data_IF_627541703719
#
_entry.id   IF_627541703719
#
_cell.length_a   1.000
_cell.length_b   1.000
_cell.length_c   1.000
_cell.angle_alpha   90.00
_cell.angle_beta   90.00
_cell.angle_gamma   90.00
#
_symmetry.space_group_name_H-M   'P 1'
#
loop_
_entity.id
_entity.type
_entity.pdbx_description
1 polymer ?
#
# COMPACT_ATOMS: atom_id res chain seq x y z
N UNK A 1 33.30 24.39 -36.33
CA UNK A 1 32.12 24.81 -36.53
C UNK A 1 31.32 23.30 -36.18
N UNK A 2 30.86 22.92 -34.92
CA UNK A 2 30.37 22.16 -34.46
C UNK A 2 28.72 22.31 -34.64
N UNK A 3 28.01 21.59 -35.19
CA UNK A 3 26.42 21.80 -35.34
C UNK A 3 25.78 21.43 -33.94
N UNK A 4 25.13 21.91 -33.37
CA UNK A 4 24.47 21.25 -32.14
C UNK A 4 23.35 21.27 -32.22
N UNK A 5 23.00 19.94 -32.92
CA UNK A 5 21.72 19.49 -33.51
C UNK A 5 20.74 19.40 -32.03
N UNK A 6 19.61 20.25 -31.99
CA UNK A 6 18.56 21.25 -31.53
C UNK A 6 18.05 19.59 -30.64
N UNK A 7 18.39 19.52 -29.15
CA UNK A 7 17.49 18.98 -28.18
C UNK A 7 15.92 19.13 -28.29
N UNK A 8 15.89 18.07 -29.36
CA UNK A 8 13.87 18.11 -29.20
C UNK A 8 13.53 18.34 -28.02
N UNK A 9 12.79 19.29 -28.02
CA UNK A 9 12.18 19.74 -26.85
C UNK A 9 10.59 18.34 -26.90
N UNK A 10 10.76 17.08 -26.47
CA UNK A 10 9.92 16.61 -26.50
C UNK A 10 8.98 16.53 -25.22
N UNK A 11 8.30 17.97 -24.70
CA UNK A 11 7.38 18.26 -24.08
C UNK A 11 6.06 17.56 -24.50
N UNK A 12 5.77 16.48 -24.94
CA UNK A 12 4.70 15.61 -24.84
C UNK A 12 4.56 16.01 -23.45
N UNK A 13 3.35 16.88 -23.13
CA UNK A 13 2.90 16.67 -21.70
C UNK A 13 3.08 14.80 -20.91
N UNK A 14 3.73 15.08 -20.20
CA UNK A 14 3.51 13.88 -19.36
C UNK A 14 2.26 13.41 -18.95
N UNK A 15 1.63 11.99 -19.05
CA UNK A 15 0.57 11.66 -18.71
C UNK A 15 -0.13 11.90 -18.08
N UNK A 16 -1.38 12.76 -17.57
CA UNK A 16 -1.53 13.03 -15.76
C UNK A 16 -1.66 12.13 -15.06
N UNK A 17 -1.20 11.94 -14.28
CA UNK A 17 -0.84 10.89 -12.98
C UNK A 17 -2.29 10.87 -12.41
N UNK A 18 -3.16 9.70 -12.36
CA UNK A 18 -4.27 10.33 -10.78
C UNK A 18 -4.52 8.85 -10.36
N UNK A 19 -3.90 8.44 -9.70
CA UNK A 19 -4.34 7.69 -8.44
C UNK A 19 -5.65 7.00 -8.12
N UNK A 20 -7.06 7.83 -7.61
CA UNK A 20 -7.72 7.11 -8.02
C UNK A 20 -8.76 7.16 -9.10
N UNK A 21 -8.20 7.02 -10.33
CA UNK A 21 -8.31 6.55 -11.61
C UNK A 21 -7.29 5.05 -11.72
N UNK A 22 -6.36 5.23 -11.00
CA UNK A 22 -5.56 4.11 -11.05
C UNK A 22 -4.63 4.27 -12.26
N UNK A 23 -4.22 5.85 -12.65
CA UNK A 23 -3.26 6.05 -13.93
C UNK A 23 -2.10 6.35 -13.24
N UNK A 24 -1.06 5.31 -13.60
CA UNK A 24 0.90 5.63 -12.71
C UNK A 24 1.11 6.25 -14.00
N UNK A 25 2.44 6.48 -13.44
CA UNK A 25 3.74 6.52 -14.90
C UNK A 25 4.13 5.09 -14.98
N UNK A 26 4.99 4.93 -16.24
CA UNK A 26 5.60 3.46 -16.64
C UNK A 26 6.50 3.15 -15.58
N UNK A 27 7.23 3.92 -14.45
CA UNK A 27 8.19 3.57 -13.27
C UNK A 27 7.39 2.75 -12.69
N UNK A 28 5.98 2.76 -12.56
CA UNK A 28 5.35 2.22 -11.71
C UNK A 28 4.77 1.15 -12.40
N UNK A 29 4.30 0.35 -13.28
CA UNK A 29 3.67 -0.52 -13.67
C UNK A 29 3.95 -2.05 -13.11
N UNK A 30 5.32 -2.56 -12.75
CA UNK A 30 5.68 -3.79 -12.23
C UNK A 30 6.25 -3.58 -10.60
N UNK A 31 6.11 -2.52 -9.67
CA UNK A 31 6.52 -2.15 -8.40
C UNK A 31 5.50 -3.29 -7.59
N UNK A 32 6.50 -3.60 -6.34
CA UNK A 32 5.64 -3.77 -5.10
C UNK A 32 5.33 -2.65 -4.45
N UNK A 33 4.19 -2.61 -4.28
CA UNK A 33 3.92 -1.40 -3.16
C UNK A 33 3.57 -1.72 -1.94
N UNK A 34 3.90 -1.08 -0.57
CA UNK A 34 4.04 -1.29 0.92
C UNK A 34 3.37 -0.59 1.75
N UNK A 35 2.40 -0.95 2.26
CA UNK A 35 1.73 -0.54 3.26
C UNK A 35 2.49 0.31 4.09
N UNK A 36 2.18 1.05 5.06
CA UNK A 36 3.32 1.56 6.44
C UNK A 36 3.46 0.94 7.33
N UNK A 37 2.85 -0.40 7.63
CA UNK A 37 2.90 -1.65 8.49
C UNK A 37 4.16 -2.13 8.23
N UNK A 38 4.39 -2.41 7.01
CA UNK A 38 5.57 -3.03 6.49
C UNK A 38 7.08 -2.54 6.16
N UNK A 39 6.43 -1.26 6.02
CA UNK A 39 7.39 -0.24 5.77
C UNK A 39 7.94 0.06 7.90
N UNK A 40 7.48 -0.24 8.47
CA UNK A 40 7.80 0.19 9.56
C UNK A 40 8.37 -0.78 10.06
N UNK A 41 7.74 -2.27 9.79
CA UNK A 41 9.03 -4.06 10.04
C UNK A 41 10.67 -3.67 9.40
N UNK A 42 10.43 -2.98 8.14
CA UNK A 42 11.59 -2.89 7.29
C UNK A 42 12.93 -2.03 7.69
N UNK A 43 12.04 -0.94 8.05
CA UNK A 43 12.85 0.08 8.80
C UNK A 43 13.60 0.02 10.23
N UNK A 44 12.49 -1.05 10.75
CA UNK A 44 12.77 -1.47 12.36
C UNK A 44 14.12 -2.15 12.27
N UNK A 45 14.21 -3.04 11.06
CA UNK A 45 15.35 -4.24 11.16
C UNK A 45 16.01 -3.84 10.12
N UNK A 46 16.31 -2.68 9.23
CA UNK A 46 17.26 -1.81 8.89
C UNK A 46 17.70 -0.92 9.56
N UNK A 47 17.46 -0.27 10.33
CA UNK A 47 17.54 0.40 11.95
C UNK A 47 18.79 -0.05 12.81
N UNK A 48 18.39 -1.60 13.14
CA UNK A 48 19.23 -2.77 14.27
C UNK A 48 20.15 -2.24 13.33
N UNK A 49 20.23 -2.62 12.11
CA UNK A 49 21.52 -3.31 11.12
C UNK A 49 22.65 -1.99 11.32
N UNK A 50 22.06 -0.79 10.73
CA UNK A 50 22.79 0.69 11.12
C UNK A 50 23.53 0.92 12.08
N UNK A 51 22.40 0.60 13.34
CA UNK A 51 23.48 0.50 14.48
C UNK A 51 24.62 -0.52 14.52
N UNK A 52 24.51 -1.78 14.06
CA UNK A 52 25.64 -2.26 14.36
C UNK A 52 26.54 -2.51 13.49
N UNK A 53 26.55 -1.18 12.09
CA UNK A 53 27.64 -0.62 11.31
C UNK A 53 28.43 0.43 11.11
N UNK A 54 27.45 0.68 12.98
CA UNK A 54 28.06 2.44 13.42
C UNK A 54 27.81 3.40 12.28
N UNK A 55 26.79 3.23 11.39
CA UNK A 55 26.13 3.94 10.29
C UNK A 55 25.06 5.27 10.72
N UNK A 56 25.27 6.25 10.61
CA UNK A 56 24.17 7.46 11.15
C UNK A 56 22.89 7.28 10.16
N UNK A 57 21.91 7.25 10.53
CA UNK A 57 20.55 7.12 9.51
C UNK A 57 20.08 8.58 9.37
N UNK A 58 20.20 8.84 7.88
CA UNK A 58 19.78 10.12 7.37
C UNK A 58 18.16 11.00 7.98
N UNK A 59 18.14 12.12 7.70
CA UNK A 59 16.49 12.65 8.49
C UNK A 59 15.71 12.33 7.68
N UNK A 60 15.46 12.19 5.73
CA UNK A 60 14.53 10.89 5.54
C UNK A 60 14.07 9.73 5.91
N UNK A 61 15.16 9.38 6.53
CA UNK A 61 14.92 7.85 7.17
C UNK A 61 14.44 8.27 8.41
N UNK A 62 15.02 8.89 9.45
CA UNK A 62 14.30 9.23 10.70
C UNK A 62 13.10 10.09 10.92
N UNK A 63 12.52 10.78 9.59
CA UNK A 63 10.79 11.58 9.47
C UNK A 63 10.17 10.54 9.16
N UNK A 64 10.48 9.37 8.12
CA UNK A 64 9.89 8.31 7.25
C UNK A 64 9.94 7.12 8.47
N UNK A 65 10.73 6.46 9.43
CA UNK A 65 10.45 5.86 10.78
C UNK A 65 9.11 6.69 11.55
N UNK A 66 9.52 7.75 12.05
CA UNK A 66 8.71 8.31 12.96
C UNK A 66 7.10 8.60 12.73
N UNK A 67 6.90 8.96 11.33
CA UNK A 67 5.86 8.70 10.59
C UNK A 67 5.06 7.02 10.60
N UNK A 68 5.39 5.88 9.95
CA UNK A 68 5.55 4.82 9.80
C UNK A 68 4.97 4.09 11.58
N UNK A 69 5.80 4.82 12.31
CA UNK A 69 5.36 4.38 13.92
C UNK A 69 4.33 4.77 14.49
N UNK A 70 3.86 6.08 13.71
CA UNK A 70 2.73 6.99 14.16
C UNK A 70 1.11 6.09 13.06
N UNK A 71 1.38 6.10 11.91
CA UNK A 71 0.49 5.80 11.64
C UNK A 71 0.29 4.10 10.89
N UNK A 72 0.77 3.54 12.10
CA UNK A 72 0.84 2.06 11.77
C UNK A 72 -0.71 1.27 12.81
N UNK A 73 -1.82 1.43 11.76
CA UNK A 73 -2.59 0.75 12.71
C UNK A 73 -2.87 -0.80 12.70
N UNK A 74 -1.63 -1.30 12.01
CA UNK A 74 -1.54 -3.10 12.40
C UNK A 74 -0.22 -2.99 13.56
N UNK A 75 -0.29 -2.75 14.67
CA UNK A 75 0.80 -2.97 15.78
C UNK A 75 0.03 -3.52 17.22
N UNK A 76 1.04 -4.42 17.43
CA UNK A 76 0.83 -5.11 18.74
C UNK A 76 2.14 -5.36 19.72
N UNK A 77 2.68 -4.25 20.49
CA UNK A 77 3.87 -4.43 21.37
C UNK A 77 3.95 -5.86 22.12
N UNK A 78 2.89 -6.76 22.22
CA UNK A 78 3.31 -8.12 22.42
C UNK A 78 3.02 -9.46 22.04
N UNK A 79 3.00 -8.92 20.63
CA UNK A 79 2.83 -10.02 19.35
C UNK A 79 4.36 -10.19 19.03
N UNK A 80 5.15 -11.35 18.75
CA UNK A 80 6.45 -11.12 18.96
C UNK A 80 6.60 -10.85 17.20
N UNK A 81 7.60 -10.68 16.64
CA UNK A 81 7.93 -9.78 15.21
C UNK A 81 7.70 -10.78 14.21
N UNK A 82 7.91 -12.05 14.18
CA UNK A 82 7.72 -13.00 13.27
C UNK A 82 6.08 -13.15 12.83
N UNK A 83 5.46 -13.16 14.36
CA UNK A 83 3.98 -13.16 13.66
C UNK A 83 3.32 -11.94 13.12
N UNK A 84 3.74 -11.00 13.71
CA UNK A 84 3.07 -9.91 13.22
C UNK A 84 3.60 -9.73 11.61
N UNK A 85 4.76 -9.98 11.17
CA UNK A 85 5.62 -10.20 9.69
C UNK A 85 3.91 -10.99 8.83
N UNK A 86 4.04 -12.47 9.58
CA UNK A 86 3.32 -13.84 8.89
C UNK A 86 1.59 -13.02 8.88
N UNK A 87 1.04 -11.98 9.54
CA UNK A 87 0.05 -11.75 9.37
C UNK A 87 -0.39 -10.66 8.42
N UNK A 88 0.52 -9.72 8.69
CA UNK A 88 0.63 -8.33 7.42
C UNK A 88 1.02 -9.35 5.98
N UNK A 89 1.63 -10.13 5.76
CA UNK A 89 2.01 -11.08 4.67
C UNK A 89 0.35 -11.71 4.20
N UNK A 90 -0.23 -12.54 5.24
CA UNK A 90 -1.21 -13.06 4.85
C UNK A 90 -2.16 -12.16 4.34
N UNK A 91 -2.60 -11.14 4.95
CA UNK A 91 -3.22 -10.13 4.51
C UNK A 91 -2.86 -9.51 3.64
N UNK A 92 -1.88 -9.36 3.10
CA UNK A 92 -1.21 -8.07 1.70
C UNK A 92 -1.85 -9.33 0.51
N UNK A 93 -1.13 -10.82 0.81
CA UNK A 93 -1.94 -11.93 -0.29
C UNK A 93 -3.30 -12.40 -0.43
N UNK A 94 -3.94 -11.82 0.41
CA UNK A 94 -5.37 -12.16 0.83
C UNK A 94 -5.96 -10.97 -0.28
N UNK A 95 -5.67 -9.84 0.01
CA UNK A 95 -5.85 -8.82 -0.98
C UNK A 95 -5.64 -8.76 -2.20
N UNK A 96 -3.83 -9.09 -2.24
CA UNK A 96 -3.59 -9.08 -3.74
C UNK A 96 -4.17 -9.97 -5.06
N UNK A 97 -4.68 -11.11 -4.19
CA UNK A 97 -5.51 -12.44 -4.98
C UNK A 97 -6.82 -12.34 -4.54
N UNK A 98 -7.19 -11.27 -3.65
CA UNK A 98 -8.71 -11.04 -3.92
C UNK A 98 -9.29 -11.10 -5.62
N UNK A 99 -10.39 -11.70 -6.28
CA UNK A 99 -11.14 -11.91 -7.30
C UNK A 99 -12.28 -11.49 -7.10
N UNK A 100 -13.38 -10.74 -8.37
CA UNK A 100 -14.88 -10.93 -8.26
C UNK A 100 -14.79 -11.22 -10.01
N UNK A 101 -15.77 -11.99 -10.16
CA UNK A 101 -16.12 -12.18 -11.33
C UNK A 101 -17.42 -11.12 -11.58
N UNK A 102 -17.34 -10.46 -12.82
CA UNK A 102 -18.75 -9.43 -13.20
C UNK A 102 -19.32 -10.39 -13.75
N UNK A 103 -20.99 -9.86 -14.24
CA UNK A 103 -21.79 -10.28 -15.14
C UNK A 103 -21.17 -10.56 -16.44
N UNK A 104 -20.55 -10.04 -16.77
CA UNK A 104 -19.80 -10.09 -18.36
C UNK A 104 -18.96 -11.04 -18.45
N UNK A 105 -18.12 -11.65 -16.85
CA UNK A 105 -17.05 -12.74 -17.17
C UNK A 105 -15.99 -12.30 -17.09
N UNK A 106 -15.63 -11.07 -16.62
CA UNK A 106 -14.68 -10.52 -16.25
C UNK A 106 -13.80 -10.60 -14.79
N UNK A 107 -13.00 -10.57 -14.57
CA UNK A 107 -12.12 -10.35 -13.10
C UNK A 107 -11.92 -9.21 -12.84
N UNK A 108 -12.40 -8.69 -11.69
CA UNK A 108 -12.13 -7.41 -10.96
C UNK A 108 -11.14 -8.19 -10.13
N UNK A 109 -9.75 -7.60 -10.11
CA UNK A 109 -8.26 -7.65 -9.16
C UNK A 109 -8.70 -6.40 -8.24
N UNK A 110 -7.50 -6.16 -6.96
CA UNK A 110 -7.19 -5.11 -6.46
C UNK A 110 -5.70 -5.01 -7.01
N UNK A 111 -5.92 -3.35 -7.21
CA UNK A 111 -3.70 -3.13 -7.57
C UNK A 111 -3.39 -2.84 -6.59
N UNK A 112 -2.42 -2.98 -6.65
CA UNK A 112 -1.20 -2.59 -4.95
C UNK A 112 -1.14 -1.31 -4.83
N UNK A 113 -1.56 -0.50 -5.57
CA UNK A 113 -1.70 1.01 -4.55
C UNK A 113 -2.98 1.04 -4.07
N UNK A 114 -4.19 0.21 -4.35
CA UNK A 114 -5.31 -0.19 -3.64
C UNK A 114 -5.22 -0.92 -2.28
N UNK A 115 -4.44 -2.14 -2.46
CA UNK A 115 -4.16 -2.81 -1.38
C UNK A 115 -3.99 -2.00 -0.51
N UNK A 116 -2.26 -1.35 -0.83
CA UNK A 116 -1.73 -0.73 0.50
C UNK A 116 -2.68 0.41 1.37
N UNK A 117 -3.43 1.12 0.46
CA UNK A 117 -4.26 2.19 0.49
C UNK A 117 -5.08 1.46 1.59
N UNK A 118 -5.87 0.25 1.55
CA UNK A 118 -7.14 -0.37 2.44
C UNK A 118 -6.22 -0.85 3.40
N UNK A 119 -4.80 -1.43 3.40
CA UNK A 119 -3.67 -1.77 4.88
C UNK A 119 -3.99 -0.44 5.74
N UNK A 120 -3.48 0.81 5.20
CA UNK A 120 -3.28 1.92 5.69
C UNK A 120 -4.90 2.75 6.36
N UNK A 121 -5.36 2.70 5.67
CA UNK A 121 -6.53 3.56 6.06
C UNK A 121 -7.90 2.98 6.75
N UNK A 122 -7.75 2.01 6.17
CA UNK A 122 -9.16 1.42 6.75
C UNK A 122 -9.36 0.59 7.99
N UNK A 123 -10.29 1.21 9.06
CA UNK A 123 -10.38 0.62 10.28
C UNK A 123 -11.82 -0.40 10.80
N UNK A 124 -11.62 -0.72 11.49
CA UNK A 124 -12.67 -1.61 12.20
C UNK A 124 -13.71 -1.44 12.32
N UNK A 125 -14.47 -0.16 11.92
CA UNK A 125 -15.96 0.79 11.95
C UNK A 125 -15.47 1.48 10.15
N UNK A 126 -14.97 0.87 9.65
CA UNK A 126 -15.13 1.17 8.06
C UNK A 126 -15.84 0.94 7.20
N UNK A 127 -17.28 1.61 6.63
CA UNK A 127 -18.43 1.18 5.90
C UNK A 127 -17.60 1.33 4.28
N UNK A 128 -18.70 0.48 3.69
CA UNK A 128 -18.53 0.17 2.29
C UNK A 128 -18.10 1.64 1.71
N UNK A 129 -19.12 3.31 2.10
CA UNK A 129 -19.38 4.29 1.31
C UNK A 129 -17.88 4.65 2.06
N UNK A 130 -17.58 4.80 3.38
CA UNK A 130 -16.18 5.61 3.27
C UNK A 130 -15.44 4.96 2.77
N UNK A 131 -14.83 3.60 2.81
CA UNK A 131 -13.83 3.50 1.64
C UNK A 131 -14.15 3.05 0.17
N UNK A 132 -15.29 3.58 -0.64
CA UNK A 132 -15.32 4.44 -1.78
C UNK A 132 -14.58 5.51 -1.57
N UNK A 133 -14.93 6.45 -0.97
CA UNK A 133 -14.64 8.04 -0.49
C UNK A 133 -13.26 8.19 -0.20
N UNK A 134 -12.65 7.77 0.23
CA UNK A 134 -11.60 7.32 0.68
C UNK A 134 -10.35 6.98 -0.58
N UNK A 135 -11.20 5.74 -1.34
CA UNK A 135 -10.02 5.20 -2.38
C UNK A 135 -11.43 4.90 -3.45
N UNK A 136 -11.49 6.14 -4.46
CA UNK A 136 -12.66 6.24 -5.51
C UNK A 136 -12.65 5.04 -6.41
N UNK A 137 -11.34 4.55 -6.80
CA UNK A 137 -11.05 3.49 -7.69
C UNK A 137 -11.69 2.01 -7.32
N UNK A 138 -11.94 1.92 -5.96
CA UNK A 138 -12.72 0.86 -5.55
C UNK A 138 -14.48 0.89 -5.89
N UNK A 139 -14.54 1.79 -6.33
CA UNK A 139 -16.21 2.50 -6.99
C UNK A 139 -16.88 1.06 -8.46
N UNK A 140 -15.31 0.44 -9.01
CA UNK A 140 -15.44 -0.51 -10.07
C UNK A 140 -16.19 -1.75 -9.60
N UNK A 141 -15.86 -2.04 -7.94
CA UNK A 141 -16.59 -3.72 -7.48
C UNK A 141 -17.91 -3.62 -6.76
N UNK A 142 -19.06 -4.42 -6.95
CA UNK A 142 -19.81 -4.30 -6.12
C UNK A 142 -20.09 -3.95 -4.64
N UNK A 143 -20.38 -3.42 -4.27
CA UNK A 143 -20.85 -2.90 -2.86
C UNK A 143 -20.68 -4.24 -1.77
N UNK A 144 -21.19 -5.33 -2.34
CA UNK A 144 -20.90 -6.53 -1.42
C UNK A 144 -19.55 -7.12 -1.95
N UNK A 145 -18.71 -7.21 -2.98
CA UNK A 145 -17.05 -7.42 -2.40
C UNK A 145 -16.35 -6.78 -1.93
N UNK A 146 -17.12 -5.20 -1.86
CA UNK A 146 -15.69 -4.21 -0.80
C UNK A 146 -16.46 -4.26 0.26
N UNK A 147 -17.42 -4.79 1.09
CA UNK A 147 -17.98 -5.78 2.27
C UNK A 147 -17.48 -6.78 2.50
N UNK A 148 -16.86 -7.75 1.94
CA UNK A 148 -16.12 -9.14 1.81
C UNK A 148 -14.66 -8.50 1.92
N UNK A 149 -13.84 -7.40 0.91
CA UNK A 149 -12.77 -7.17 1.50
C UNK A 149 -12.36 -6.58 2.92
N UNK A 150 -13.08 -5.37 3.41
CA UNK A 150 -13.58 -5.02 4.45
C UNK A 150 -13.45 -5.77 5.83
N UNK A 151 -14.30 -6.98 5.57
CA UNK A 151 -14.16 -8.39 6.17
C UNK A 151 -12.84 -8.88 6.89
N UNK A 152 -12.23 -8.85 5.67
CA UNK A 152 -10.99 -9.61 5.13
C UNK A 152 -9.85 -8.88 5.89
N UNK A 153 -10.22 -7.57 5.91
CA UNK A 153 -8.75 -6.70 6.90
C UNK A 153 -9.49 -6.47 8.14
N UNK A 154 -10.59 -6.28 8.74
CA UNK A 154 -10.79 -6.57 10.26
C UNK A 154 -10.88 -7.74 10.85
N UNK A 155 -11.05 -9.42 10.21
CA UNK A 155 -10.26 -9.96 11.03
C UNK A 155 -9.15 -10.15 10.54
N UNK A 156 -8.49 -9.87 9.64
CA UNK A 156 -7.00 -9.67 10.25
C UNK A 156 -6.42 -8.65 11.18
N UNK A 157 -6.69 -7.71 10.93
CA UNK A 157 -7.06 -6.33 12.82
C UNK A 157 -6.88 -7.09 13.69
N UNK A 158 -8.49 -7.38 13.86
CA UNK A 158 -8.49 -8.15 15.23
C UNK A 158 -7.06 -9.13 15.70
N UNK A 159 -7.14 -9.87 14.72
CA UNK A 159 -5.91 -11.20 14.89
C UNK A 159 -4.49 -10.19 15.05
N UNK A 160 -4.09 -9.01 14.82
CA UNK A 160 -3.19 -8.36 14.89
C UNK A 160 -3.09 -7.85 16.49
N UNK A 161 -3.99 -7.08 16.63
CA UNK A 161 -4.34 -5.95 17.86
C UNK A 161 -5.06 -6.72 19.44
N UNK A 162 -5.43 -7.85 19.05
CA UNK A 162 -5.52 -8.78 20.21
C UNK A 162 -4.54 -9.94 20.70
#
# INVERSE_FOLDING_TARGET
MVEISAIGDSNAAAPVENVAELQFGPEFEDIHILSNAQVAVILQVSANSAVNRDEELNEVYRKTQKYVNRFNTMTNPEKEHQELVDELDNLQDALSTFRKETDDGDELELHGAEVAALMNLVATDTLVEEAVALIPSLSRFPEAAIDEILDLIRSTMIRIVS
#
